data_IF_919652014871
#
_entry.id   IF_919652014871
#
_cell.length_a   1.000
_cell.length_b   1.000
_cell.length_c   1.000
_cell.angle_alpha   90.00
_cell.angle_beta   90.00
_cell.angle_gamma   90.00
#
_symmetry.space_group_name_H-M   'P 1'
#
loop_
_entity.id
_entity.type
_entity.pdbx_description
1 polymer ?
#
# COMPACT_ATOMS: atom_id res chain seq x y z
N UNK A 1 -3.71 68.64 -60.57
CA UNK A 1 -2.55 68.10 -59.11
C UNK A 1 -2.80 68.11 -57.88
N UNK A 2 -2.90 67.31 -57.24
CA UNK A 2 -3.18 65.58 -57.36
C UNK A 2 -3.75 65.40 -55.85
N UNK A 3 -4.94 65.07 -56.13
CA UNK A 3 -5.29 64.04 -54.32
C UNK A 3 -4.83 62.57 -54.49
N UNK A 4 -3.52 62.57 -53.65
CA UNK A 4 -3.34 61.39 -53.31
C UNK A 4 -3.61 60.68 -52.11
N UNK A 5 -4.26 60.05 -52.67
CA UNK A 5 -5.28 59.15 -51.42
C UNK A 5 -4.60 58.34 -50.06
N UNK A 6 -5.63 58.86 -48.91
CA UNK A 6 -4.47 58.42 -47.58
C UNK A 6 -6.01 56.84 -47.65
N UNK A 7 -5.33 55.69 -48.01
CA UNK A 7 -6.12 54.58 -47.96
C UNK A 7 -6.13 53.93 -46.67
N UNK A 8 -6.83 53.89 -45.64
CA UNK A 8 -6.74 53.20 -44.38
C UNK A 8 -6.74 51.72 -44.72
N UNK A 9 -5.67 51.04 -44.27
CA UNK A 9 -5.71 49.91 -44.43
C UNK A 9 -6.63 49.19 -43.00
N UNK A 10 -7.25 48.17 -44.08
CA UNK A 10 -8.11 47.48 -42.82
C UNK A 10 -8.18 46.14 -42.58
N UNK A 11 -7.45 46.51 -40.68
CA UNK A 11 -7.33 44.95 -40.44
C UNK A 11 -8.04 43.94 -40.53
N UNK A 12 -7.90 42.88 -41.38
CA UNK A 12 -8.26 41.78 -41.72
C UNK A 12 -8.70 40.75 -40.32
N UNK A 13 -9.77 40.99 -39.78
CA UNK A 13 -9.94 39.71 -38.91
C UNK A 13 -9.75 37.96 -38.93
N UNK A 14 -8.78 37.72 -39.07
CA UNK A 14 -8.24 36.41 -39.99
C UNK A 14 -9.29 35.44 -38.75
N UNK A 15 -10.36 34.92 -39.34
CA UNK A 15 -11.32 33.88 -38.33
C UNK A 15 -10.21 32.37 -38.60
N UNK A 16 -10.26 32.26 -36.64
CA UNK A 16 -9.74 30.97 -36.61
C UNK A 16 -10.40 29.63 -37.21
N UNK A 17 -10.19 29.12 -38.37
CA UNK A 17 -10.82 27.96 -38.40
C UNK A 17 -11.22 27.18 -37.58
N UNK A 18 -12.60 26.56 -38.28
CA UNK A 18 -13.48 25.38 -37.32
C UNK A 18 -12.14 24.04 -36.94
N UNK A 19 -11.49 23.57 -37.33
CA UNK A 19 -10.18 23.05 -37.05
C UNK A 19 -9.64 23.65 -36.05
N UNK A 20 -8.88 24.83 -35.81
CA UNK A 20 -8.43 25.31 -34.52
C UNK A 20 -9.49 25.48 -33.36
N UNK A 21 -10.30 25.09 -33.25
CA UNK A 21 -11.48 25.23 -32.24
C UNK A 21 -11.58 23.83 -32.09
N UNK A 22 -12.05 22.31 -33.04
CA UNK A 22 -11.89 21.43 -32.55
C UNK A 22 -10.36 20.81 -32.28
N UNK A 23 -9.12 21.00 -32.47
CA UNK A 23 -8.05 20.82 -31.82
C UNK A 23 -7.97 21.00 -30.25
N UNK A 24 -8.27 22.58 -29.97
CA UNK A 24 -8.77 22.94 -28.51
C UNK A 24 -9.99 21.95 -27.92
N UNK A 25 -10.71 21.62 -28.55
CA UNK A 25 -12.22 20.92 -27.68
C UNK A 25 -11.43 19.09 -27.48
N UNK A 26 -10.80 19.04 -28.11
CA UNK A 26 -9.96 17.69 -28.33
C UNK A 26 -8.79 17.32 -26.93
N UNK A 27 -8.51 18.62 -27.06
CA UNK A 27 -7.69 18.67 -26.03
C UNK A 27 -7.73 18.85 -24.34
N UNK A 28 -9.26 19.75 -24.94
CA UNK A 28 -10.25 19.76 -23.00
C UNK A 28 -10.31 18.36 -22.72
N UNK A 29 -11.05 18.18 -23.83
CA UNK A 29 -11.71 16.47 -23.56
C UNK A 29 -10.49 15.70 -22.64
N UNK A 30 -9.49 15.38 -23.26
CA UNK A 30 -8.49 14.72 -22.99
C UNK A 30 -7.85 14.34 -21.46
N UNK A 31 -7.69 16.31 -21.23
CA UNK A 31 -7.24 17.00 -20.18
C UNK A 31 -8.08 16.61 -19.15
N UNK A 32 -9.43 16.43 -19.17
CA UNK A 32 -10.89 16.54 -18.25
C UNK A 32 -11.17 14.84 -18.15
N UNK A 33 -10.68 13.77 -19.07
CA UNK A 33 -10.31 12.35 -19.32
C UNK A 33 -9.33 11.68 -18.43
N UNK A 34 -8.22 13.01 -18.74
CA UNK A 34 -7.18 12.37 -17.67
C UNK A 34 -7.30 12.64 -16.42
N UNK A 35 -7.81 14.04 -16.26
CA UNK A 35 -7.98 14.73 -14.16
C UNK A 35 -8.78 13.61 -13.79
N UNK A 36 -10.08 13.21 -14.50
CA UNK A 36 -11.10 12.28 -13.78
C UNK A 36 -10.57 10.91 -13.50
N UNK A 37 -9.80 10.25 -14.71
CA UNK A 37 -9.31 9.09 -14.07
C UNK A 37 -8.44 9.21 -13.48
N UNK A 38 -7.42 10.30 -12.97
CA UNK A 38 -6.62 10.81 -11.77
C UNK A 38 -7.15 10.51 -10.29
N UNK A 39 -8.47 11.50 -10.55
CA UNK A 39 -9.45 11.87 -9.58
C UNK A 39 -9.75 10.56 -8.76
N UNK A 40 -9.95 9.42 -9.67
CA UNK A 40 -10.69 8.16 -9.49
C UNK A 40 -9.49 7.61 -8.86
N UNK A 41 -8.39 7.53 -9.61
CA UNK A 41 -7.21 6.68 -9.09
C UNK A 41 -6.63 6.62 -7.72
N UNK A 42 -6.55 8.16 -7.38
CA UNK A 42 -6.17 8.73 -5.96
C UNK A 42 -7.50 8.58 -4.91
N UNK A 43 -8.31 8.21 -5.28
CA UNK A 43 -9.73 8.14 -4.32
C UNK A 43 -8.95 7.05 -3.27
N UNK A 44 -8.63 7.71 -2.20
CA UNK A 44 -8.23 6.72 -0.63
C UNK A 44 -9.10 5.65 -0.48
N UNK A 45 -8.79 4.38 -0.80
CA UNK A 45 -9.64 3.49 -0.23
C UNK A 45 -9.64 3.39 0.88
N UNK A 46 -10.72 3.93 1.87
CA UNK A 46 -10.84 3.75 3.28
C UNK A 46 -11.02 2.19 2.97
N UNK A 47 -9.64 1.67 3.50
CA UNK A 47 -10.21 0.11 4.42
C UNK A 47 -11.02 0.55 5.27
N UNK A 48 -11.96 0.18 5.47
CA UNK A 48 -12.75 0.17 6.46
C UNK A 48 -12.13 -1.13 7.73
N UNK A 49 -11.75 -0.89 8.62
CA UNK A 49 -11.22 -1.56 9.93
C UNK A 49 -12.35 -2.61 9.75
N UNK A 50 -12.98 -3.57 8.95
CA UNK A 50 -13.16 -4.64 8.23
C UNK A 50 -13.41 -5.69 9.98
N UNK A 51 -14.48 -6.12 10.34
CA UNK A 51 -14.96 -6.65 11.38
C UNK A 51 -14.03 -8.59 11.42
N UNK A 52 -13.28 -8.80 11.92
CA UNK A 52 -13.01 -10.31 11.64
C UNK A 52 -14.24 -11.59 11.73
N UNK A 53 -14.06 -12.02 10.28
CA UNK A 53 -15.01 -13.52 10.40
C UNK A 53 -15.62 -14.42 11.85
N UNK A 54 -14.44 -13.46 12.65
CA UNK A 54 -15.05 -14.85 14.24
C UNK A 54 -16.58 -14.81 14.26
N UNK A 55 -17.13 -15.88 14.24
CA UNK A 55 -18.89 -15.81 15.03
C UNK A 55 -18.50 -15.33 16.39
N UNK A 56 -19.45 -15.11 16.93
CA UNK A 56 -19.43 -14.31 18.65
C UNK A 56 -20.20 -15.51 19.27
N UNK A 57 -18.94 -16.23 19.59
CA UNK A 57 -19.70 -17.49 20.11
C UNK A 57 -18.93 -18.25 20.96
N UNK A 58 -19.03 -18.75 22.27
CA UNK A 58 -18.73 -19.21 23.74
C UNK A 58 -17.43 -20.42 22.76
N UNK A 59 -17.84 -20.76 21.41
CA UNK A 59 -16.41 -21.04 21.09
C UNK A 59 -14.87 -21.21 20.68
N UNK A 60 -14.77 -20.39 21.68
CA UNK A 60 -13.45 -19.59 20.78
C UNK A 60 -12.13 -19.67 21.66
N UNK A 61 -11.06 -19.99 21.18
CA UNK A 61 -10.02 -19.77 21.96
C UNK A 61 -8.60 -18.87 21.64
N UNK A 62 -8.05 -18.55 22.66
CA UNK A 62 -6.69 -18.01 23.19
C UNK A 62 -5.43 -18.59 22.22
N UNK A 63 -5.17 -18.43 21.25
CA UNK A 63 -3.54 -19.28 21.22
C UNK A 63 -2.30 -17.92 21.62
N UNK A 64 -1.98 -18.76 22.63
CA UNK A 64 -0.27 -17.93 22.80
C UNK A 64 0.84 -17.92 22.10
N UNK A 65 1.56 -17.06 21.23
CA UNK A 65 2.62 -17.42 20.84
C UNK A 65 4.02 -16.03 21.75
N UNK A 66 5.12 -16.54 21.48
CA UNK A 66 6.50 -15.89 21.68
C UNK A 66 6.80 -15.70 20.60
N UNK A 67 8.31 -14.47 20.72
CA UNK A 67 8.90 -14.16 19.28
C UNK A 67 9.34 -14.93 18.69
N UNK A 68 9.76 -16.29 19.42
CA UNK A 68 10.67 -17.43 18.78
C UNK A 68 9.63 -17.84 17.43
N UNK A 69 8.19 -18.10 18.59
CA UNK A 69 7.57 -19.15 17.22
C UNK A 69 6.48 -17.97 16.24
N UNK A 70 6.51 -16.73 16.57
CA UNK A 70 6.24 -15.87 15.55
C UNK A 70 7.41 -15.37 14.45
N UNK A 71 8.84 -15.56 14.49
CA UNK A 71 9.60 -15.60 13.67
C UNK A 71 9.66 -17.16 12.88
N UNK A 72 9.34 -17.89 13.48
CA UNK A 72 9.54 -19.27 13.11
C UNK A 72 7.99 -19.25 11.87
N UNK A 73 7.18 -19.13 12.39
CA UNK A 73 5.82 -18.95 11.25
C UNK A 73 6.14 -18.12 10.36
N UNK A 74 6.47 -16.71 10.59
CA UNK A 74 7.31 -15.61 9.25
C UNK A 74 8.10 -16.17 8.26
N UNK A 75 8.86 -16.68 8.76
CA UNK A 75 10.25 -17.65 8.05
C UNK A 75 9.48 -18.48 7.34
N UNK A 76 8.56 -19.59 7.88
CA UNK A 76 7.93 -20.48 6.59
C UNK A 76 6.63 -19.72 5.84
N UNK A 77 6.26 -18.86 6.21
CA UNK A 77 5.45 -17.99 4.80
C UNK A 77 6.30 -17.22 4.42
N UNK A 78 6.96 -16.54 4.27
CA UNK A 78 8.05 -16.00 3.38
C UNK A 78 8.77 -16.45 2.73
N UNK A 79 9.35 -17.60 3.31
CA UNK A 79 9.88 -18.58 2.32
C UNK A 79 9.11 -19.35 1.31
N UNK A 80 7.88 -19.44 1.18
CA UNK A 80 6.95 -20.03 0.43
C UNK A 80 6.74 -18.96 -0.48
N UNK A 81 6.32 -17.95 -0.41
CA UNK A 81 6.20 -16.40 -1.35
C UNK A 81 6.90 -15.76 -1.76
N UNK A 82 8.68 -15.94 -1.17
CA UNK A 82 9.69 -14.95 -1.46
C UNK A 82 11.36 -15.98 -1.01
N UNK A 83 11.41 -16.93 -2.05
CA UNK A 83 12.66 -17.90 -1.59
C UNK A 83 14.06 -17.57 -1.35
N UNK A 84 14.08 -16.49 -1.69
CA UNK A 84 15.37 -15.85 -2.33
C UNK A 84 15.64 -14.34 -1.62
N UNK A 85 15.14 -14.25 -1.10
CA UNK A 85 15.05 -12.09 -0.41
C UNK A 85 14.48 -11.77 0.38
N UNK A 86 14.07 -12.20 1.50
CA UNK A 86 13.31 -11.13 2.52
C UNK A 86 13.36 -12.23 3.97
N UNK A 87 13.98 -11.94 4.70
CA UNK A 87 13.76 -12.22 6.02
C UNK A 87 13.15 -11.27 7.17
N UNK A 88 12.46 -12.17 8.13
CA UNK A 88 11.76 -11.19 9.29
C UNK A 88 12.42 -11.73 10.34
N UNK A 89 12.26 -10.58 11.27
CA UNK A 89 12.74 -11.13 12.92
C UNK A 89 12.13 -10.13 13.93
N UNK A 90 11.66 -10.59 14.74
CA UNK A 90 11.00 -9.88 15.69
C UNK A 90 12.24 -9.63 17.16
N UNK A 91 12.87 -8.45 17.44
CA UNK A 91 13.64 -8.07 18.32
C UNK A 91 12.84 -7.05 19.54
N UNK A 92 13.25 -5.70 19.69
CA UNK A 92 13.19 -4.54 20.42
C UNK A 92 11.66 -4.35 19.12
N UNK A 93 12.04 -4.61 18.19
CA UNK A 93 10.96 -4.30 16.67
C UNK A 93 11.00 -5.12 15.59
N UNK A 94 9.85 -5.27 15.17
CA UNK A 94 9.46 -5.97 14.19
C UNK A 94 10.22 -5.72 12.73
N UNK A 95 11.63 -6.34 12.43
CA UNK A 95 12.46 -6.21 11.26
C UNK A 95 11.65 -7.04 10.05
N UNK A 96 12.12 -6.12 8.79
CA UNK A 96 11.81 -7.09 7.52
C UNK A 96 13.56 -6.14 7.02
N UNK A 97 14.42 -7.22 6.88
CA UNK A 97 15.40 -6.88 6.09
C UNK A 97 15.73 -7.94 4.56
N UNK A 98 16.50 -7.57 3.78
CA UNK A 98 16.43 -8.43 2.48
C UNK A 98 16.78 -7.53 1.15
N UNK A 99 16.85 -8.26 -0.41
CA UNK A 99 17.44 -7.05 -0.96
C UNK A 99 16.17 -7.28 -2.05
N UNK A 100 16.43 -5.75 -2.61
CA UNK A 100 15.10 -5.41 -3.85
C UNK A 100 16.23 -5.17 -5.47
N UNK A 101 15.69 -5.53 -6.21
CA UNK A 101 16.22 -5.04 -7.69
C UNK A 101 15.60 -3.82 -7.83
N UNK A 102 16.55 -3.25 -7.58
CA UNK A 102 15.97 -1.49 -8.35
C UNK A 102 16.67 -0.57 -9.26
N UNK A 103 16.42 -0.33 -10.56
CA UNK A 103 17.09 0.31 -11.43
C UNK A 103 18.32 -0.63 -12.27
N UNK A 104 18.25 -1.81 -11.96
CA UNK A 104 18.86 -3.11 -12.66
C UNK A 104 20.13 -3.55 -11.39
N UNK A 105 20.10 -2.88 -10.35
CA UNK A 105 21.21 -3.15 -9.46
C UNK A 105 20.28 -3.84 -7.69
N UNK A 106 20.94 -4.65 -7.26
CA UNK A 106 20.42 -5.33 -6.33
C UNK A 106 20.93 -4.66 -5.51
N UNK A 107 19.63 -3.81 -4.46
CA UNK A 107 20.28 -3.31 -2.63
C UNK A 107 19.64 -3.74 -1.91
N UNK A 108 20.58 -3.54 -0.58
CA UNK A 108 19.55 -3.98 0.59
C UNK A 108 18.64 -3.20 1.34
N UNK A 109 18.02 -3.78 1.61
CA UNK A 109 16.83 -2.88 2.47
C UNK A 109 16.47 -3.56 3.42
N UNK A 110 16.11 -2.80 4.80
CA UNK A 110 15.85 -3.19 6.17
C UNK A 110 14.98 -1.77 6.80
N UNK A 111 13.96 -2.41 6.74
CA UNK A 111 12.57 -2.00 7.23
C UNK A 111 12.37 -1.98 8.98
N UNK A 112 12.03 -1.41 9.93
CA UNK A 112 11.51 -1.38 10.88
C UNK A 112 9.89 -0.76 11.65
N UNK A 113 9.35 -1.91 12.12
CA UNK A 113 7.70 -1.67 12.37
C UNK A 113 7.90 -2.06 13.90
N UNK A 114 6.42 -0.89 14.33
CA UNK A 114 5.59 -0.86 14.82
C UNK A 114 4.57 -1.16 15.45
N UNK A 115 3.96 -2.13 15.44
CA UNK A 115 2.79 -2.87 15.57
C UNK A 115 1.26 -2.03 16.51
N UNK A 116 0.39 -2.52 15.73
CA UNK A 116 -0.62 -1.96 16.38
C UNK A 116 -1.67 -2.97 16.41
N UNK A 117 -2.79 -3.63 17.07
CA UNK A 117 -3.66 -4.31 17.07
C UNK A 117 -4.91 -3.07 17.00
N UNK A 118 -5.89 -3.50 15.92
CA UNK A 118 -7.19 -2.85 15.87
C UNK A 118 -8.40 -3.50 16.38
N UNK A 119 -9.36 -2.52 16.90
CA UNK A 119 -10.44 -2.83 17.74
C UNK A 119 -10.88 -4.04 17.30
N UNK A 120 -10.75 -4.22 16.06
CA UNK A 120 -11.57 -5.56 15.13
C UNK A 120 -10.51 -6.84 14.98
N UNK A 121 -9.40 -6.60 15.40
CA UNK A 121 -8.36 -7.51 15.66
C UNK A 121 -7.52 -7.85 14.17
N UNK A 122 -7.50 -6.66 13.73
CA UNK A 122 -6.47 -6.85 12.02
C UNK A 122 -5.69 -6.04 13.05
N UNK A 123 -4.59 -6.10 12.20
CA UNK A 123 -2.83 -5.34 12.36
C UNK A 123 -2.54 -4.60 11.79
N UNK A 124 -1.79 -3.72 12.08
CA UNK A 124 -1.35 -2.59 11.47
C UNK A 124 0.08 -2.73 12.08
N UNK A 125 1.53 -2.30 10.70
CA UNK A 125 2.20 -2.19 10.80
C UNK A 125 2.91 -0.88 10.24
N UNK A 126 3.17 -0.07 11.07
CA UNK A 126 3.14 1.09 10.75
C UNK A 126 4.84 1.31 10.73
N UNK A 127 5.35 1.55 9.82
CA UNK A 127 6.63 1.88 9.47
C UNK A 127 7.69 2.67 9.98
N UNK A 128 8.61 2.45 10.70
CA UNK A 128 9.64 3.47 11.79
C UNK A 128 10.89 4.15 11.02
N UNK A 129 11.16 2.90 11.14
CA UNK A 129 12.88 3.21 10.05
C UNK A 129 12.94 2.78 8.71
N UNK A 130 13.47 3.46 7.53
CA UNK A 130 13.46 2.31 6.41
C UNK A 130 15.10 2.56 5.92
N UNK A 131 16.03 1.60 5.65
CA UNK A 131 17.23 2.06 4.81
C UNK A 131 16.79 1.17 3.90
N UNK A 132 18.10 1.53 2.85
CA UNK A 132 18.08 1.12 1.52
C UNK A 132 19.26 1.73 1.27
N UNK A 133 20.69 0.32 0.88
CA UNK A 133 21.95 0.90 1.11
C UNK A 133 22.46 2.18 1.91
N UNK A 134 23.00 3.50 1.15
CA UNK A 134 23.46 4.64 1.87
C UNK A 134 22.36 5.63 1.56
N UNK A 135 21.35 5.19 0.89
CA UNK A 135 20.22 6.48 0.04
C UNK A 135 19.43 6.86 1.30
N UNK A 136 18.95 8.11 1.32
CA UNK A 136 17.72 8.71 2.30
C UNK A 136 16.80 8.43 1.46
N UNK A 137 16.10 7.62 1.13
CA UNK A 137 14.70 7.74 0.47
C UNK A 137 13.44 7.88 1.16
N UNK A 138 12.18 8.54 1.06
CA UNK A 138 11.19 8.73 1.78
C UNK A 138 10.50 7.07 1.78
N UNK A 139 9.97 7.65 3.01
CA UNK A 139 9.20 5.50 3.26
C UNK A 139 8.13 5.39 2.32
N UNK A 140 7.50 6.51 1.88
CA UNK A 140 6.66 6.15 0.70
C UNK A 140 6.90 5.75 -0.52
N UNK A 141 8.30 6.66 -1.01
CA UNK A 141 7.71 6.02 -1.80
C UNK A 141 8.59 4.08 -2.48
N UNK A 142 9.49 3.84 -1.15
CA UNK A 142 9.73 3.01 -1.25
C UNK A 142 8.53 1.96 -1.25
N UNK A 143 7.66 2.24 -0.43
CA UNK A 143 6.54 1.13 -0.11
C UNK A 143 5.91 0.86 -1.39
N UNK A 144 5.77 2.45 -1.90
CA UNK A 144 5.24 2.38 -3.44
C UNK A 144 5.75 0.82 -4.54
N UNK A 145 7.11 1.21 -4.05
CA UNK A 145 8.05 0.32 -5.11
C UNK A 145 7.56 -1.24 -4.69
N UNK A 146 7.40 -1.25 -3.45
CA UNK A 146 7.10 -2.72 -2.76
C UNK A 146 6.16 -3.56 -3.28
N UNK A 147 5.14 -1.87 -3.75
CA UNK A 147 3.40 -2.34 -3.75
C UNK A 147 3.90 -2.82 -5.37
N UNK A 148 4.42 -2.64 -5.80
CA UNK A 148 4.17 -2.05 -7.80
C UNK A 148 5.20 -3.76 -7.80
N UNK A 149 5.89 -4.22 -7.07
CA UNK A 149 7.23 -5.40 -7.58
C UNK A 149 6.79 -6.82 -6.68
N UNK A 150 5.99 -6.94 -5.50
CA UNK A 150 5.58 -8.27 -4.52
C UNK A 150 3.89 -7.89 -4.77
N UNK A 151 3.71 -9.36 -5.14
CA UNK A 151 2.21 -9.22 -5.49
C UNK A 151 1.65 -10.29 -3.66
N UNK A 152 1.49 -9.14 -2.86
CA UNK A 152 1.00 -9.36 -1.61
C UNK A 152 -0.37 -10.25 -1.47
N UNK A 153 -0.45 -11.22 -0.89
CA UNK A 153 -1.45 -12.11 -0.88
C UNK A 153 -3.16 -11.26 -0.08
N UNK A 154 -4.02 -11.83 -0.68
CA UNK A 154 -5.36 -10.85 -0.36
C UNK A 154 -5.85 -10.50 0.85
N UNK A 155 -5.51 -11.13 2.59
CA UNK A 155 -4.74 -10.33 3.66
C UNK A 155 -4.06 -9.43 3.83
N UNK A 156 -2.96 -9.22 2.88
CA UNK A 156 -1.82 -8.04 3.26
C UNK A 156 -2.29 -6.96 2.26
N UNK A 157 -2.33 -5.72 2.34
CA UNK A 157 -2.27 -4.58 2.05
C UNK A 157 -1.65 -3.27 2.79
N UNK A 158 -0.42 -2.80 1.53
CA UNK A 158 0.60 -2.08 1.32
C UNK A 158 -0.32 -0.64 1.01
N UNK A 159 0.62 0.20 2.22
CA UNK A 159 -0.34 1.48 2.07
C UNK A 159 0.65 2.89 2.11
N UNK A 160 0.87 2.51 0.89
CA UNK A 160 2.39 4.08 0.85
C UNK A 160 2.07 5.38 1.64
N UNK A 161 0.76 5.70 1.31
CA UNK A 161 0.19 7.17 1.79
C UNK A 161 0.30 7.22 3.10
N UNK A 162 -0.07 6.01 3.80
CA UNK A 162 -0.19 6.02 4.88
C UNK A 162 1.39 5.63 6.33
N UNK A 163 2.16 5.03 4.96
CA UNK A 163 3.49 4.24 5.56
C UNK A 163 2.98 3.06 6.54
N UNK A 164 2.08 2.75 6.16
CA UNK A 164 1.99 0.99 6.95
C UNK A 164 1.58 0.06 5.98
N UNK A 165 1.66 -0.99 6.96
CA UNK A 165 1.39 -2.47 5.81
C UNK A 165 -0.30 -2.95 6.98
N UNK A 166 -0.56 -3.00 6.40
CA UNK A 166 -2.18 -3.81 6.69
C UNK A 166 -2.47 -4.64 6.92
N UNK A 167 -2.66 -5.97 7.73
CA UNK A 167 -3.15 -7.26 7.59
C UNK A 167 -4.65 -7.51 7.84
N UNK A 168 -5.30 -7.74 6.98
CA UNK A 168 -6.51 -7.58 7.03
C UNK A 168 -6.89 -9.49 7.66
N UNK A 169 -7.55 -9.73 9.14
CA UNK A 169 -7.57 -11.16 9.46
C UNK A 169 -8.56 -11.51 8.92
N UNK A 170 -9.90 -10.74 8.48
CA UNK A 170 -10.83 -11.48 7.79
C UNK A 170 -10.75 -11.76 6.30
N UNK A 171 -9.26 -11.95 6.08
CA UNK A 171 -9.49 -12.42 4.91
C UNK A 171 -7.93 -13.53 4.61
N UNK A 172 -7.55 -13.95 5.78
CA UNK A 172 -7.00 -14.45 6.32
C UNK A 172 -7.92 -16.28 5.26
N UNK A 173 -6.91 -16.97 5.05
CA UNK A 173 -7.70 -18.83 4.27
C UNK A 173 -8.47 -19.02 5.69
N UNK A 174 -9.75 -19.42 5.64
CA UNK A 174 -9.96 -20.35 6.32
C UNK A 174 -9.30 -21.83 6.44
N UNK A 175 -8.99 -22.38 7.35
CA UNK A 175 -8.93 -23.52 7.61
C UNK A 175 -9.65 -24.49 8.21
N UNK A 176 -10.46 -25.07 7.82
CA UNK A 176 -12.13 -26.14 8.82
C UNK A 176 -12.72 -25.19 9.39
N UNK A 177 -13.11 -24.31 8.76
CA UNK A 177 -13.85 -23.31 8.94
C UNK A 177 -13.29 -22.20 10.58
N UNK A 178 -11.99 -22.43 10.82
CA UNK A 178 -11.77 -21.77 11.33
C UNK A 178 -11.50 -20.25 11.30
N UNK A 179 -11.47 -19.59 11.98
CA UNK A 179 -10.98 -18.18 12.11
C UNK A 179 -10.08 -17.14 12.87
N UNK A 180 -9.72 -16.42 12.78
CA UNK A 180 -8.67 -15.91 13.66
C UNK A 180 -8.47 -14.24 13.77
N UNK A 181 -8.27 -13.85 14.94
CA UNK A 181 -7.95 -12.69 15.19
C UNK A 181 -7.07 -12.33 16.07
N UNK A 182 -6.40 -10.91 16.11
CA UNK A 182 -5.10 -10.91 16.69
C UNK A 182 -5.91 -9.38 18.13
N UNK A 183 -5.33 -10.36 19.28
CA UNK A 183 -6.14 -9.81 20.68
C UNK A 183 -5.02 -8.48 21.03
N UNK A 184 -3.68 -9.51 21.16
CA UNK A 184 -2.52 -8.65 21.74
C UNK A 184 -1.36 -8.99 20.92
N UNK A 185 -0.31 -7.53 20.79
CA UNK A 185 1.31 -7.90 20.48
C UNK A 185 1.51 -7.07 21.06
N UNK A 186 2.84 -7.57 22.24
CA UNK A 186 3.56 -7.08 22.94
C UNK A 186 4.89 -8.12 22.96
N UNK A 187 5.57 -6.92 21.81
CA UNK A 187 6.89 -7.41 21.97
C UNK A 187 7.73 -7.17 22.80
N UNK A 188 7.40 -6.25 23.91
CA UNK A 188 8.32 -6.01 25.12
C UNK A 188 8.62 -7.25 26.18
N UNK A 189 6.70 -7.73 26.29
CA UNK A 189 6.40 -9.11 27.22
C UNK A 189 6.67 -10.42 26.30
N UNK A 190 7.30 -10.25 25.20
CA UNK A 190 6.91 -11.48 24.51
C UNK A 190 6.16 -12.27 23.93
N UNK A 191 4.81 -11.52 24.24
CA UNK A 191 3.20 -11.91 24.08
C UNK A 191 2.38 -11.74 23.13
N UNK A 192 2.14 -12.33 22.29
CA UNK A 192 1.06 -11.92 20.90
C UNK A 192 0.50 -13.34 20.96
N UNK A 193 -1.08 -12.84 21.01
CA UNK A 193 -1.84 -13.36 21.42
C UNK A 193 -3.08 -13.10 19.96
N UNK A 194 -3.90 -14.23 19.76
CA UNK A 194 -4.45 -14.54 18.56
C UNK A 194 -5.88 -15.56 19.50
N UNK A 195 -6.68 -14.80 18.76
CA UNK A 195 -8.06 -15.52 19.23
C UNK A 195 -8.56 -16.18 17.76
N UNK A 196 -9.36 -17.58 18.01
CA UNK A 196 -9.48 -18.48 17.10
C UNK A 196 -10.79 -18.70 17.57
N UNK A 197 -11.54 -19.49 16.58
CA UNK A 197 -13.08 -19.73 16.50
C UNK A 197 -13.56 -19.81 14.95
N UNK A 198 -14.94 -20.64 14.98
CA UNK A 198 -15.47 -20.84 14.21
C UNK A 198 -15.49 -19.42 13.29
N UNK A 199 -15.78 -19.65 11.82
CA UNK A 199 -15.69 -18.20 11.05
C UNK A 199 -17.64 -18.06 10.51
N UNK A 200 -17.69 -17.46 10.09
CA UNK A 200 -18.90 -16.86 10.10
C UNK A 200 -19.37 -16.70 8.69
#
# INVERSE_FOLDING_TARGET
MDQSALKRTAITQKQKSKWFWAFWALVVVLVVSFSFAMIMANKPTKLTDTASKLQSSQATFDVTLNKQQINALAAHYLNESAPEGYHFRIDDHIMLYGSLNMLGQKLDMGMTFDPEVTKNGNIILKTKKLAIGRLPLPTKTVLSYVKASYDAPKYVTIQPNKQQIFINMSKLPVVQDMAFRAKVIDIQHDQFVFEGGVAK
#
